data_IF_827168412615
#
_entry.id   IF_827168412615
#
_cell.length_a   1.000
_cell.length_b   1.000
_cell.length_c   1.000
_cell.angle_alpha   90.00
_cell.angle_beta   90.00
_cell.angle_gamma   90.00
#
_symmetry.space_group_name_H-M   'P 1'
#
loop_
_entity.id
_entity.type
_entity.pdbx_description
1 polymer ?
#
# COMPACT_ATOMS: atom_id res chain seq x y z
N UNK A 1 -43.06 7.83 37.33
CA UNK A 1 -42.28 6.60 37.54
C UNK A 1 -41.20 5.88 38.10
N UNK A 2 -40.95 5.72 39.03
CA UNK A 2 -40.01 5.71 40.06
C UNK A 2 -38.75 4.91 39.92
N UNK A 3 -37.53 5.73 39.82
CA UNK A 3 -36.13 5.36 39.73
C UNK A 3 -35.70 4.46 40.45
N UNK A 4 -34.81 3.27 40.93
CA UNK A 4 -34.50 3.08 42.18
C UNK A 4 -32.84 3.27 42.05
N UNK A 5 -32.35 3.42 42.73
CA UNK A 5 -31.36 4.11 43.54
C UNK A 5 -30.63 2.91 43.84
N UNK A 6 -29.52 2.56 43.37
CA UNK A 6 -28.26 1.26 43.96
C UNK A 6 -27.63 2.42 45.10
N UNK A 7 -27.93 2.06 46.06
CA UNK A 7 -26.24 2.36 47.58
C UNK A 7 -25.39 1.60 47.63
N UNK A 8 -24.24 1.45 47.29
CA UNK A 8 -23.20 1.13 47.54
C UNK A 8 -22.81 1.26 48.61
N UNK A 9 -22.58 0.16 49.58
CA UNK A 9 -22.39 -0.41 51.00
C UNK A 9 -20.45 -0.13 50.93
N UNK A 10 -19.91 0.88 51.48
CA UNK A 10 -18.50 0.39 51.78
C UNK A 10 -18.09 -0.11 52.99
N UNK A 11 -17.47 -1.40 52.38
CA UNK A 11 -17.20 -1.97 53.82
C UNK A 11 -15.43 -1.56 53.80
N UNK A 12 -14.82 -0.80 54.92
CA UNK A 12 -13.64 -0.74 55.34
C UNK A 12 -12.80 -1.33 55.82
N UNK A 13 -11.93 -2.46 55.16
CA UNK A 13 -10.99 -3.21 56.49
C UNK A 13 -10.02 -2.83 55.96
N UNK A 14 -9.60 -2.22 57.56
CA UNK A 14 -7.97 -2.21 57.80
C UNK A 14 -6.99 -3.53 57.72
N UNK A 15 -6.27 -3.69 57.08
CA UNK A 15 -5.14 -4.06 57.02
C UNK A 15 -3.79 -3.50 57.29
N UNK A 16 -3.60 -3.23 58.13
CA UNK A 16 -2.15 -3.03 58.65
C UNK A 16 -1.10 -4.08 58.20
N UNK A 17 -0.16 -3.48 56.90
CA UNK A 17 1.07 -4.45 56.30
C UNK A 17 2.08 -3.25 56.66
N UNK A 18 3.34 -3.96 57.37
CA UNK A 18 4.18 -4.00 57.40
C UNK A 18 5.00 -3.66 56.45
N UNK A 19 5.77 -2.57 56.39
CA UNK A 19 6.38 -2.23 55.03
C UNK A 19 8.16 -2.57 55.09
N UNK A 20 8.21 -4.13 54.77
CA UNK A 20 9.58 -4.92 54.56
C UNK A 20 9.87 -3.61 53.10
N UNK A 21 11.04 -2.92 53.44
CA UNK A 21 11.98 -2.48 52.32
C UNK A 21 12.62 -3.39 51.53
N UNK A 22 12.50 -4.04 50.86
CA UNK A 22 13.50 -4.69 50.10
C UNK A 22 13.84 -3.37 48.80
N UNK A 23 15.25 -3.54 49.20
CA UNK A 23 15.84 -2.72 48.15
C UNK A 23 16.14 -3.71 46.86
N UNK A 24 15.44 -3.40 45.96
CA UNK A 24 15.52 -4.00 44.95
C UNK A 24 16.89 -3.62 44.31
N UNK A 25 17.37 -4.35 44.18
CA UNK A 25 19.28 -3.70 42.98
C UNK A 25 18.95 -4.00 42.14
N UNK A 26 18.81 -2.85 41.19
CA UNK A 26 18.51 -3.27 39.79
C UNK A 26 19.58 -3.58 38.73
N UNK A 27 19.43 -4.32 38.25
CA UNK A 27 20.74 -5.28 37.35
C UNK A 27 21.15 -4.02 36.63
N UNK A 28 22.23 -3.99 36.31
CA UNK A 28 23.34 -2.74 35.91
C UNK A 28 23.10 -3.15 34.50
N UNK A 29 22.25 -2.80 33.53
CA UNK A 29 22.41 -2.93 32.24
C UNK A 29 23.68 -2.83 31.92
N UNK A 30 24.48 -4.17 31.30
CA UNK A 30 25.90 -3.82 30.69
C UNK A 30 24.89 -3.49 29.53
N UNK A 31 26.25 -2.14 29.12
CA UNK A 31 26.26 -0.53 27.75
C UNK A 31 26.52 -1.70 27.11
N UNK A 32 25.47 -2.36 25.94
CA UNK A 32 25.81 -3.03 24.92
C UNK A 32 26.81 -2.53 23.94
N UNK A 33 28.07 -2.99 23.71
CA UNK A 33 28.80 -2.38 22.88
C UNK A 33 28.14 -1.54 21.35
N UNK A 34 28.76 -0.32 21.48
CA UNK A 34 28.24 0.49 20.30
C UNK A 34 28.39 -0.72 19.10
N UNK A 35 27.37 -0.75 18.32
CA UNK A 35 27.70 -1.76 16.84
C UNK A 35 28.59 -0.51 16.07
N UNK A 36 29.67 -1.08 15.68
CA UNK A 36 30.45 -0.29 14.50
C UNK A 36 29.63 0.07 13.60
N UNK A 37 29.15 1.40 13.26
CA UNK A 37 28.38 1.79 11.98
C UNK A 37 29.15 0.75 10.48
N UNK A 38 28.36 -0.19 10.20
CA UNK A 38 29.05 -0.69 9.08
C UNK A 38 29.36 0.35 7.75
N UNK A 39 30.06 0.98 7.44
CA UNK A 39 29.94 2.19 6.72
C UNK A 39 30.22 1.27 5.30
N UNK A 40 30.14 0.19 5.05
CA UNK A 40 29.79 -0.39 3.78
C UNK A 40 28.56 -0.87 3.39
N UNK A 41 27.41 -0.66 4.38
CA UNK A 41 25.78 -1.22 4.00
C UNK A 41 25.68 0.16 3.20
N UNK A 42 24.99 -0.25 1.96
CA UNK A 42 24.25 0.57 1.20
C UNK A 42 23.15 1.26 1.83
N UNK A 43 23.05 2.91 2.26
CA UNK A 43 22.17 3.57 2.65
C UNK A 43 20.70 3.38 1.91
N UNK A 44 19.98 3.11 2.92
CA UNK A 44 18.52 2.53 2.68
C UNK A 44 17.73 3.72 1.85
N UNK A 45 17.65 4.19 0.70
CA UNK A 45 17.05 4.77 0.00
C UNK A 45 15.69 4.87 -0.16
N UNK A 46 14.59 5.36 0.52
CA UNK A 46 13.37 4.62 0.69
C UNK A 46 12.61 5.67 -0.73
N UNK A 47 13.01 6.78 -1.48
CA UNK A 47 12.64 7.11 -2.89
C UNK A 47 12.70 6.66 -3.94
N UNK A 48 14.23 6.17 -4.07
CA UNK A 48 14.57 4.78 -4.88
C UNK A 48 13.44 3.29 -4.66
N UNK A 49 13.47 3.18 -3.73
CA UNK A 49 12.71 1.42 -2.63
C UNK A 49 11.44 1.96 -3.21
N UNK A 50 10.54 3.25 -2.95
CA UNK A 50 9.30 3.43 -3.49
C UNK A 50 9.07 3.42 -5.20
N UNK A 51 9.79 4.55 -6.27
CA UNK A 51 9.80 4.29 -7.27
C UNK A 51 10.24 2.75 -7.98
N UNK A 52 11.09 2.01 -7.21
CA UNK A 52 11.34 0.73 -8.03
C UNK A 52 9.86 -0.03 -7.58
N UNK A 53 9.30 0.00 -6.04
CA UNK A 53 8.09 -0.53 -6.13
C UNK A 53 6.71 -0.34 -6.67
N UNK A 54 6.25 1.03 -6.66
CA UNK A 54 5.13 1.18 -7.73
C UNK A 54 5.90 0.89 -9.09
N UNK A 55 6.91 0.75 -10.02
CA UNK A 55 6.96 0.71 -10.69
C UNK A 55 6.59 -0.92 -10.99
N UNK A 56 7.42 -1.68 -10.46
CA UNK A 56 6.63 -3.18 -10.52
C UNK A 56 5.58 -3.69 -10.47
N UNK A 57 4.65 -2.58 -9.56
CA UNK A 57 2.87 -3.06 -9.27
C UNK A 57 2.63 -2.54 -10.79
N UNK A 58 3.09 -1.26 -10.76
CA UNK A 58 2.35 -0.85 -12.05
C UNK A 58 2.39 -1.98 -13.29
N UNK A 59 3.64 -2.19 -13.69
CA UNK A 59 3.89 -3.15 -14.68
C UNK A 59 2.95 -4.07 -14.72
N UNK A 60 2.94 -4.90 -13.18
CA UNK A 60 1.66 -6.06 -13.28
C UNK A 60 0.48 -5.63 -13.05
N UNK A 61 -0.07 -4.55 -12.93
CA UNK A 61 -1.47 -3.97 -13.15
C UNK A 61 -1.65 -3.71 -14.31
N UNK A 62 -0.61 -3.45 -15.38
CA UNK A 62 -0.97 -3.21 -17.17
C UNK A 62 -1.38 -4.28 -17.71
N UNK A 63 -0.29 -5.25 -17.36
CA UNK A 63 0.42 -6.90 -17.39
C UNK A 63 -1.18 -7.59 -17.60
N UNK A 64 -1.49 -7.49 -16.22
CA UNK A 64 -3.16 -8.32 -16.17
C UNK A 64 -4.30 -7.33 -16.91
N UNK A 65 -4.18 -6.38 -16.99
CA UNK A 65 -5.09 -5.45 -18.20
C UNK A 65 -5.20 -6.22 -19.46
N UNK A 66 -4.01 -6.29 -19.71
CA UNK A 66 -3.92 -6.56 -21.30
C UNK A 66 -3.94 -8.17 -21.33
N UNK A 67 -3.91 -8.94 -20.41
CA UNK A 67 -4.67 -10.33 -20.60
C UNK A 67 -5.92 -10.72 -20.23
N UNK A 68 -6.69 -9.60 -19.46
CA UNK A 68 -8.26 -9.37 -19.47
C UNK A 68 -8.79 -9.12 -20.94
N UNK A 69 -9.76 -10.22 -21.09
CA UNK A 69 -10.31 -10.36 -22.42
C UNK A 69 -11.56 -9.04 -22.17
N UNK A 70 -11.98 -7.89 -23.37
CA UNK A 70 -12.88 -7.10 -23.26
C UNK A 70 -13.95 -7.04 -22.64
N UNK A 71 -14.43 -7.65 -22.37
CA UNK A 71 -16.09 -8.67 -21.79
C UNK A 71 -15.85 -8.67 -20.17
N UNK A 72 -14.78 -8.45 -19.80
CA UNK A 72 -14.54 -8.72 -18.25
C UNK A 72 -14.41 -7.42 -17.60
N UNK A 73 -14.26 -6.70 -18.51
CA UNK A 73 -13.96 -5.43 -17.98
C UNK A 73 -14.78 -4.68 -17.14
N UNK A 74 -16.29 -5.24 -17.11
CA UNK A 74 -17.36 -4.70 -16.75
C UNK A 74 -18.04 -5.83 -15.32
N UNK A 75 -17.23 -6.39 -16.03
CA UNK A 75 -17.53 -7.78 -14.48
C UNK A 75 -16.65 -7.28 -13.26
N UNK A 76 -17.91 -7.59 -12.31
CA UNK A 76 -17.96 -7.65 -10.82
C UNK A 76 -17.96 -8.43 -10.04
N UNK A 77 -17.81 -8.61 -8.68
CA UNK A 77 -18.15 -9.67 -7.78
C UNK A 77 -19.29 -9.54 -7.36
N UNK A 78 -19.86 -8.40 -6.92
CA UNK A 78 -21.10 -8.16 -6.35
C UNK A 78 -21.78 -6.73 -7.12
N UNK A 79 -22.99 -6.27 -6.85
CA UNK A 79 -23.00 -5.56 -7.73
C UNK A 79 -22.63 -3.73 -7.17
N UNK A 80 -22.31 -4.15 -5.72
CA UNK A 80 -21.91 -2.96 -5.19
C UNK A 80 -20.34 -2.68 -5.03
N UNK A 81 -19.98 -3.67 -5.68
CA UNK A 81 -18.25 -3.82 -6.01
C UNK A 81 -17.69 -2.88 -7.01
N UNK A 82 -16.75 -2.43 -7.03
CA UNK A 82 -16.13 -1.96 -8.31
C UNK A 82 -16.07 -3.25 -9.19
N UNK A 83 -15.88 -2.74 -11.02
CA UNK A 83 -15.78 -3.89 -11.89
C UNK A 83 -14.22 -3.64 -12.16
N UNK A 84 -14.00 -4.29 -13.13
CA UNK A 84 -12.49 -4.60 -13.40
C UNK A 84 -11.71 -3.03 -13.85
N UNK A 85 -12.90 -2.49 -14.88
CA UNK A 85 -12.60 -1.12 -15.53
C UNK A 85 -12.28 -0.37 -14.12
N UNK A 86 -13.57 0.00 -13.46
CA UNK A 86 -13.41 0.61 -11.73
C UNK A 86 -12.53 0.60 -11.53
N UNK A 87 -11.83 -0.60 -10.87
CA UNK A 87 -10.46 -0.66 -10.35
C UNK A 87 -9.25 -0.39 -10.73
N UNK A 88 -9.26 -0.46 -12.59
CA UNK A 88 -8.15 -0.15 -12.86
C UNK A 88 -8.08 1.15 -12.83
N UNK A 89 -8.97 2.19 -13.20
CA UNK A 89 -9.45 2.95 -13.51
C UNK A 89 -9.18 4.37 -11.50
N UNK A 90 -9.43 3.10 -11.07
CA UNK A 90 -9.21 3.86 -9.24
C UNK A 90 -7.96 3.77 -9.13
N UNK A 91 -6.95 3.08 -9.82
CA UNK A 91 -5.31 2.74 -9.22
C UNK A 91 -4.78 3.93 -10.30
N UNK A 92 -5.05 4.18 -11.11
CA UNK A 92 -4.92 5.62 -12.24
C UNK A 92 -5.30 6.83 -11.11
N UNK A 93 -6.78 6.96 -11.03
CA UNK A 93 -6.97 8.25 -9.82
C UNK A 93 -6.72 8.37 -8.72
N UNK A 94 -6.00 7.81 -7.76
CA UNK A 94 -5.32 7.41 -6.52
C UNK A 94 -4.28 8.12 -7.06
N UNK A 95 -3.73 8.06 -7.77
CA UNK A 95 -2.34 8.23 -8.22
C UNK A 95 -2.03 10.10 -8.34
N UNK A 96 -2.98 9.78 -9.28
CA UNK A 96 -3.29 11.27 -9.31
C UNK A 96 -3.97 12.78 -8.21
N UNK A 97 -4.76 11.75 -7.46
CA UNK A 97 -5.10 12.35 -6.06
C UNK A 97 -4.41 12.43 -4.99
N UNK A 98 -3.46 11.39 -4.34
CA UNK A 98 -2.39 11.31 -3.50
C UNK A 98 -1.24 11.97 -3.53
N UNK A 99 -0.72 11.36 -4.58
CA UNK A 99 0.14 13.06 -5.50
C UNK A 99 0.24 14.06 -5.26
N UNK A 100 -1.27 14.30 -5.72
CA UNK A 100 -2.08 15.98 -5.30
C UNK A 100 -1.91 16.14 -4.07
N UNK A 101 -2.05 15.81 -3.30
CA UNK A 101 -1.80 16.16 -1.67
C UNK A 101 -0.11 16.28 -0.99
N UNK A 102 0.71 16.11 -1.54
CA UNK A 102 1.91 17.05 -2.01
C UNK A 102 1.96 18.04 -2.97
N UNK A 103 1.00 18.89 -3.58
CA UNK A 103 1.09 19.62 -4.20
C UNK A 103 1.53 19.26 -5.77
N UNK A 104 1.55 18.00 -6.22
CA UNK A 104 1.97 17.43 -7.52
C UNK A 104 0.42 17.63 -8.51
N UNK A 105 0.41 18.67 -9.50
CA UNK A 105 -0.48 19.07 -10.31
C UNK A 105 -1.50 17.65 -11.03
N UNK A 106 -2.47 17.56 -11.10
CA UNK A 106 -3.15 16.27 -11.87
C UNK A 106 -3.49 16.99 -13.19
N UNK A 107 -3.42 16.08 -14.26
CA UNK A 107 -3.48 16.04 -15.68
C UNK A 107 -4.68 16.75 -15.92
N UNK A 108 -4.52 18.13 -17.02
CA UNK A 108 -5.72 18.79 -17.21
C UNK A 108 -7.25 17.90 -17.45
N UNK A 109 -7.92 18.48 -16.79
CA UNK A 109 -9.76 17.77 -17.28
C UNK A 109 -9.48 16.80 -15.97
N UNK A 110 -8.51 15.88 -15.27
CA UNK A 110 -8.77 15.14 -14.03
C UNK A 110 -10.42 15.33 -13.25
N UNK A 111 -11.04 14.59 -12.96
CA UNK A 111 -11.84 14.78 -12.11
C UNK A 111 -11.96 13.88 -11.02
N UNK A 112 -11.68 12.96 -9.87
CA UNK A 112 -11.75 12.62 -9.09
C UNK A 112 -13.09 11.65 -9.16
N UNK A 113 -14.44 12.36 -8.56
CA UNK A 113 -15.41 12.24 -8.69
C UNK A 113 -16.19 11.14 -9.80
N UNK A 114 -15.71 12.14 -10.81
CA UNK A 114 -16.09 11.10 -12.14
C UNK A 114 -15.10 10.18 -12.93
N UNK A 115 -13.46 9.71 -12.52
CA UNK A 115 -12.86 9.08 -13.40
C UNK A 115 -12.84 7.97 -12.91
N UNK A 116 -13.26 7.53 -11.99
CA UNK A 116 -13.49 5.40 -12.00
C UNK A 116 -14.41 4.84 -13.54
N UNK A 117 -15.56 5.84 -13.41
CA UNK A 117 -16.61 5.23 -14.02
C UNK A 117 -16.33 6.05 -15.93
N UNK A 118 -15.13 6.71 -16.34
CA UNK A 118 -14.97 7.12 -16.99
C UNK A 118 -15.20 6.74 -18.55
N UNK A 119 -14.59 5.42 -18.39
CA UNK A 119 -15.10 4.42 -19.55
C UNK A 119 -14.95 3.17 -19.06
N UNK A 120 -14.92 2.03 -20.21
CA UNK A 120 -14.98 0.57 -20.05
C UNK A 120 -13.93 -0.21 -20.99
N UNK A 121 -13.52 0.91 -21.81
CA UNK A 121 -13.10 1.05 -23.46
C UNK A 121 -11.59 0.13 -22.44
N UNK A 122 -11.15 -1.24 -23.23
CA UNK A 122 -9.61 -1.72 -22.99
C UNK A 122 -8.38 -0.94 -23.12
N UNK A 123 -8.40 -0.37 -24.06
CA UNK A 123 -7.03 0.42 -25.09
C UNK A 123 -7.23 1.55 -24.14
N UNK A 124 -7.96 2.75 -23.98
CA UNK A 124 -8.21 3.45 -22.61
C UNK A 124 -7.61 3.49 -21.49
N UNK A 125 -8.41 2.32 -20.74
CA UNK A 125 -7.49 2.29 -19.97
C UNK A 125 -6.28 1.60 -19.75
N UNK A 126 -5.77 1.08 -20.30
CA UNK A 126 -4.43 0.80 -20.34
C UNK A 126 -3.21 1.98 -20.45
N UNK A 127 -3.91 2.78 -21.53
CA UNK A 127 -3.47 4.02 -21.92
C UNK A 127 -3.58 5.09 -20.30
N UNK A 128 -4.65 5.24 -19.77
CA UNK A 128 -4.23 5.86 -18.71
C UNK A 128 -3.61 4.82 -17.48
N UNK A 129 -3.54 3.93 -17.01
CA UNK A 129 -2.97 3.24 -16.32
C UNK A 129 -1.09 3.65 -16.71
N UNK A 130 -1.00 3.74 -17.73
CA UNK A 130 0.44 4.06 -18.68
C UNK A 130 0.55 5.19 -17.92
N UNK A 131 -0.09 6.20 -17.89
CA UNK A 131 -0.08 7.83 -18.51
C UNK A 131 0.02 7.92 -16.50
N UNK A 132 -0.58 7.45 -15.57
CA UNK A 132 -0.63 7.64 -14.69
C UNK A 132 0.88 7.01 -13.65
N UNK A 133 0.97 5.88 -14.08
CA UNK A 133 2.31 5.53 -13.66
C UNK A 133 3.55 6.59 -14.16
N UNK A 134 3.65 6.73 -15.37
CA UNK A 134 4.89 7.67 -15.55
C UNK A 134 4.66 8.83 -14.94
N UNK A 135 3.48 9.37 -14.28
CA UNK A 135 3.53 10.91 -13.51
C UNK A 135 3.98 10.26 -12.58
N UNK A 136 3.75 9.40 -11.57
CA UNK A 136 3.95 8.67 -10.57
C UNK A 136 5.69 8.52 -10.35
N UNK A 137 6.24 7.99 -11.30
CA UNK A 137 7.62 7.98 -11.95
C UNK A 137 8.36 9.27 -11.81
N UNK A 138 7.91 10.17 -12.48
CA UNK A 138 8.21 11.92 -12.68
C UNK A 138 7.90 12.43 -11.58
N UNK A 139 7.12 12.17 -10.60
CA UNK A 139 6.97 12.67 -9.44
C UNK A 139 7.85 12.56 -8.51
N UNK A 140 7.76 11.48 -8.50
CA UNK A 140 8.97 10.71 -7.18
C UNK A 140 9.84 11.16 -7.12
N UNK A 141 10.73 10.76 -8.45
CA UNK A 141 12.11 11.09 -9.04
C UNK A 141 12.60 12.69 -8.88
N UNK A 142 11.61 13.36 -9.26
CA UNK A 142 11.81 15.02 -8.79
C UNK A 142 11.41 15.10 -7.69
N UNK A 143 11.43 14.97 -6.53
CA UNK A 143 11.52 15.22 -4.90
C UNK A 143 12.79 14.84 -4.28
N UNK A 144 13.23 15.99 -3.29
CA UNK A 144 14.75 15.75 -2.92
C UNK A 144 14.41 14.99 -1.89
N UNK A 145 15.36 14.08 -1.71
CA UNK A 145 15.55 13.05 -0.25
C UNK A 145 15.12 13.71 0.77
N UNK A 146 15.32 15.49 1.05
CA UNK A 146 14.90 15.74 2.04
C UNK A 146 12.95 15.59 2.33
N UNK A 147 12.60 16.08 1.32
CA UNK A 147 11.59 15.98 0.89
C UNK A 147 10.50 15.33 1.94
N UNK A 148 10.68 14.19 2.06
CA UNK A 148 10.20 12.97 2.91
C UNK A 148 9.41 13.23 4.33
N UNK A 149 10.57 14.31 4.99
CA UNK A 149 10.17 14.78 6.40
C UNK A 149 9.24 16.72 6.15
N UNK A 150 9.23 16.64 4.86
CA UNK A 150 8.51 17.91 4.62
C UNK A 150 7.33 17.39 5.23
N UNK A 151 6.58 18.68 5.96
CA UNK A 151 5.27 18.78 6.96
C UNK A 151 4.36 19.29 5.86
N UNK A 152 3.27 18.40 5.62
CA UNK A 152 1.93 18.85 5.28
C UNK A 152 0.54 19.01 6.33
N UNK A 153 0.83 20.06 6.82
CA UNK A 153 -0.03 20.47 7.94
C UNK A 153 -1.79 20.37 7.75
N UNK A 154 -2.06 20.36 6.31
CA UNK A 154 -3.46 20.57 5.79
C UNK A 154 -4.11 18.58 6.21
N UNK A 155 -3.31 17.83 6.18
CA UNK A 155 -3.24 15.97 6.48
C UNK A 155 -3.16 15.89 7.68
N UNK A 156 -2.44 16.60 8.67
CA UNK A 156 -2.47 16.76 10.40
C UNK A 156 -1.25 17.05 10.50
N UNK A 157 -0.69 17.34 11.67
CA UNK A 157 0.38 18.25 12.49
C UNK A 157 1.15 17.62 12.17
N UNK A 158 1.63 16.72 12.22
CA UNK A 158 2.73 15.66 12.29
C UNK A 158 2.87 14.85 10.53
N UNK A 159 1.88 14.84 9.73
CA UNK A 159 2.08 14.44 8.53
C UNK A 159 3.04 15.03 7.57
N UNK A 160 3.60 14.08 6.86
CA UNK A 160 4.83 14.28 6.22
C UNK A 160 4.48 13.81 4.44
N UNK A 161 5.11 14.36 3.62
CA UNK A 161 5.37 13.38 2.01
C UNK A 161 5.87 12.49 2.20
N UNK A 162 6.90 11.64 3.32
CA UNK A 162 6.94 9.95 3.30
C UNK A 162 5.87 9.68 3.79
N UNK A 163 4.65 9.98 4.50
CA UNK A 163 3.41 8.98 4.31
C UNK A 163 2.34 9.33 3.50
N UNK A 164 3.04 9.96 2.62
CA UNK A 164 1.68 10.43 1.61
C UNK A 164 1.97 9.28 0.09
N UNK A 165 3.74 9.02 0.33
CA UNK A 165 4.14 8.04 -0.62
C UNK A 165 3.96 6.46 0.24
N UNK A 166 4.16 6.42 1.63
CA UNK A 166 3.85 5.11 1.53
C UNK A 166 2.41 4.89 1.92
N UNK A 167 1.30 5.59 1.66
CA UNK A 167 -0.38 5.48 1.53
C UNK A 167 0.10 5.17 -0.02
N UNK A 168 0.51 5.93 -1.09
CA UNK A 168 0.41 5.46 -2.06
C UNK A 168 1.25 4.18 -2.74
N UNK A 169 2.33 3.28 -1.97
CA UNK A 169 2.60 2.37 -1.84
C UNK A 169 1.59 1.40 -1.19
N UNK A 170 1.21 1.47 -0.48
CA UNK A 170 -0.12 0.52 0.36
C UNK A 170 -1.42 0.46 -0.79
N UNK A 171 -2.02 1.53 -1.23
CA UNK A 171 -3.22 1.36 -2.22
C UNK A 171 -2.44 0.93 -3.09
N UNK A 172 -1.38 0.72 -3.95
CA UNK A 172 -1.38 0.35 -5.25
C UNK A 172 -1.26 -1.45 -5.23
N UNK A 173 -0.78 -1.67 -3.85
CA UNK A 173 -0.34 -3.18 -3.49
C UNK A 173 -1.77 -3.74 -3.08
N UNK A 174 -2.88 -2.91 -2.45
CA UNK A 174 -4.01 -3.32 -1.70
C UNK A 174 -5.14 -4.11 -3.50
N UNK A 175 -4.66 -2.87 -4.16
CA UNK A 175 -5.65 -2.77 -5.10
C UNK A 175 -4.85 -3.49 -6.37
N UNK A 176 -4.04 -4.31 -6.74
CA UNK A 176 -2.87 -5.19 -6.82
C UNK A 176 -3.44 -6.37 -6.50
N UNK A 177 -3.85 -6.66 -5.13
CA UNK A 177 -4.43 -7.74 -4.26
C UNK A 177 -5.69 -7.83 -4.86
N UNK A 178 -6.53 -6.87 -4.84
CA UNK A 178 -7.75 -7.16 -5.39
C UNK A 178 -7.72 -7.70 -7.02
N UNK A 179 -7.08 -6.94 -7.75
CA UNK A 179 -7.03 -7.33 -9.07
C UNK A 179 -6.85 -8.95 -9.64
N UNK A 180 -5.65 -9.41 -8.66
CA UNK A 180 -5.66 -10.61 -8.82
C UNK A 180 -6.59 -11.41 -8.66
N UNK A 181 -7.65 -11.13 -7.28
CA UNK A 181 -8.33 -11.90 -7.06
C UNK A 181 -9.64 -12.09 -7.83
N UNK A 182 -9.92 -11.05 -8.67
CA UNK A 182 -11.00 -11.07 -9.78
C UNK A 182 -10.28 -11.63 -10.54
N UNK A 183 -8.96 -11.80 -11.29
CA UNK A 183 -9.11 -12.91 -12.19
C UNK A 183 -8.97 -13.91 -12.04
N UNK A 184 -8.44 -14.57 -11.16
CA UNK A 184 -8.56 -15.59 -10.65
C UNK A 184 -10.09 -16.14 -10.50
N UNK A 185 -10.56 -15.22 -9.34
CA UNK A 185 -11.90 -15.96 -10.12
C UNK A 185 -12.84 -16.40 -11.37
N UNK A 186 -12.59 -15.27 -12.50
CA UNK A 186 -12.90 -15.27 -13.87
C UNK A 186 -11.60 -16.53 -14.40
N UNK A 187 -10.77 -17.60 -14.14
CA UNK A 187 -10.06 -18.38 -14.35
C UNK A 187 -8.95 -17.62 -15.45
N UNK A 188 -8.26 -16.62 -14.48
CA UNK A 188 -7.56 -15.90 -15.78
C UNK A 188 -6.34 -15.79 -14.39
N UNK A 189 -4.85 -16.46 -15.29
CA UNK A 189 -3.96 -16.56 -14.03
C UNK A 189 -3.23 -15.34 -15.01
N UNK A 190 -2.80 -14.96 -13.63
CA UNK A 190 -2.00 -13.75 -13.64
C UNK A 190 -0.05 -13.59 -14.48
N UNK A 191 0.27 -12.76 -15.45
CA UNK A 191 1.07 -13.63 -16.63
C UNK A 191 2.28 -13.48 -15.65
N UNK A 192 2.53 -13.07 -14.71
CA UNK A 192 4.25 -12.77 -13.73
C UNK A 192 3.97 -14.48 -12.73
N UNK A 193 2.82 -15.20 -13.06
CA UNK A 193 2.70 -16.21 -11.97
C UNK A 193 2.58 -17.60 -13.35
N UNK A 194 2.34 -17.15 -14.80
CA UNK A 194 2.68 -17.94 -16.14
C UNK A 194 4.49 -17.86 -16.29
N UNK A 195 4.79 -17.05 -16.30
CA UNK A 195 6.07 -17.04 -16.44
C UNK A 195 7.11 -17.56 -15.39
N UNK A 196 6.65 -17.35 -13.98
CA UNK A 196 7.37 -17.99 -13.23
C UNK A 196 7.38 -19.63 -13.02
N UNK A 197 6.06 -20.27 -13.33
CA UNK A 197 6.35 -21.97 -13.50
C UNK A 197 6.96 -22.11 -14.98
N UNK A 198 6.75 -21.24 -15.67
CA UNK A 198 7.53 -21.90 -17.07
C UNK A 198 9.05 -21.64 -16.82
N UNK A 199 9.75 -20.79 -16.10
CA UNK A 199 11.02 -20.75 -15.60
C UNK A 199 11.55 -21.78 -14.68
N UNK A 200 10.41 -22.41 -13.54
CA UNK A 200 10.41 -23.11 -12.68
C UNK A 200 10.67 -24.33 -13.82
N UNK A 201 9.73 -24.61 -14.24
CA UNK A 201 10.09 -26.05 -15.86
C UNK A 201 11.15 -26.27 -16.42
N UNK A 202 11.72 -24.71 -16.98
CA UNK A 202 12.76 -24.32 -17.46
C UNK A 202 13.80 -25.43 -16.36
N UNK A 203 13.98 -25.26 -15.41
CA UNK A 203 14.95 -25.30 -14.70
C UNK A 203 15.33 -26.73 -13.83
N UNK A 204 14.25 -27.22 -14.66
CA UNK A 204 13.84 -29.09 -13.84
C UNK A 204 14.45 -29.73 -14.92
N UNK A 205 14.53 -29.04 -16.22
CA UNK A 205 15.46 -30.29 -16.92
C UNK A 205 14.70 -30.88 -17.24
N UNK A 206 14.59 -32.05 -18.94
CA UNK A 206 13.95 -32.86 -19.12
C UNK A 206 14.06 -34.65 -18.55
N UNK A 207 15.34 -34.65 -17.58
CA UNK A 207 15.95 -35.72 -16.63
C UNK A 207 14.71 -35.88 -15.32
N UNK A 208 14.08 -35.04 -14.81
CA UNK A 208 13.02 -34.33 -13.51
C UNK A 208 11.88 -35.82 -14.09
N UNK A 209 11.64 -36.42 -14.93
CA UNK A 209 10.23 -36.95 -15.33
C UNK A 209 10.82 -38.95 -15.29
N UNK A 210 11.93 -39.19 -14.71
CA UNK A 210 12.06 -40.65 -14.40
C UNK A 210 11.65 -40.93 -13.41
#
# INVERSE_FOLDING_TARGET
MKSPTLSILACALLAATTAVTQAATQPTQSAQPAQSEDKTAPSYDMKAQAALDLDAVNKKVISLAQVLPPDKYTWRPTPDSRSFAEVFLHVSGERYFILGLMGAAPPPGFDGKSYEKSTTDKAKIIDELTKSGDYTQKTIQGMANADYAKLLPKLGPQANEGDVIYILVADAHEHLGQLVAYARVNGIVPPWTVAAAKAAAEKKGPDAQK
#
